data_IF_722007222979
#
_entry.id   IF_722007222979
#
_cell.length_a   1.000
_cell.length_b   1.000
_cell.length_c   1.000
_cell.angle_alpha   90.00
_cell.angle_beta   90.00
_cell.angle_gamma   90.00
#
_symmetry.space_group_name_H-M   'P 1'
#
loop_
_entity.id
_entity.type
_entity.pdbx_description
1 polymer ?
#
# COMPACT_ATOMS: atom_id res chain seq x y z
N UNK A 1 8.12 12.93 -6.54
CA UNK A 1 8.92 12.37 -7.28
C UNK A 1 8.99 11.08 -7.61
N UNK A 2 8.73 10.35 -8.23
CA UNK A 2 7.66 8.43 -8.13
C UNK A 2 9.19 7.87 -7.92
N UNK A 3 10.03 7.93 -6.84
CA UNK A 3 10.49 7.20 -6.44
C UNK A 3 10.16 5.52 -6.49
N UNK A 4 10.90 4.82 -7.51
CA UNK A 4 10.55 3.67 -8.08
C UNK A 4 10.98 2.28 -7.03
N UNK A 5 10.19 2.00 -6.11
CA UNK A 5 9.90 1.13 -4.94
C UNK A 5 10.10 -0.22 -5.87
N UNK A 6 10.04 -0.38 -7.13
CA UNK A 6 9.94 -1.63 -7.57
C UNK A 6 8.23 -2.07 -7.65
N UNK A 7 7.63 -1.13 -7.26
CA UNK A 7 5.99 -1.60 -7.29
C UNK A 7 5.38 -2.48 -8.07
N UNK A 8 4.96 -2.88 -8.20
CA UNK A 8 4.05 -3.90 -9.36
C UNK A 8 2.42 -3.03 -9.51
N UNK A 9 2.43 -3.26 -10.53
CA UNK A 9 0.61 -2.03 -11.31
C UNK A 9 -0.21 -2.36 -9.69
N UNK A 10 -0.54 -3.87 -9.49
CA UNK A 10 -1.30 -3.95 -8.28
C UNK A 10 -0.85 -3.50 -6.78
N UNK A 11 0.30 -3.22 -6.47
CA UNK A 11 0.70 -2.69 -5.31
C UNK A 11 0.34 -0.92 -5.50
N UNK A 12 0.77 -0.55 -6.34
CA UNK A 12 0.68 1.09 -7.20
C UNK A 12 -0.66 1.04 -6.41
N UNK A 13 -1.58 0.30 -7.32
CA UNK A 13 -2.72 1.12 -6.76
C UNK A 13 -3.34 0.62 -5.54
N UNK A 14 -2.61 -0.30 -4.94
CA UNK A 14 -3.68 -0.47 -3.61
C UNK A 14 -2.56 0.99 -2.74
N UNK A 15 -1.45 1.24 -2.67
CA UNK A 15 -1.05 2.28 -2.22
C UNK A 15 -1.71 3.38 -2.52
N UNK A 16 -2.13 3.78 -3.28
CA UNK A 16 -2.69 5.30 -3.75
C UNK A 16 -4.25 5.56 -3.42
N UNK A 17 -4.67 3.92 -3.18
CA UNK A 17 -5.57 3.81 -1.95
C UNK A 17 -5.73 4.80 -1.07
N UNK A 18 -4.49 3.72 -0.58
CA UNK A 18 -3.81 4.04 1.44
C UNK A 18 -3.62 5.00 1.30
N UNK A 19 -3.35 6.27 0.42
CA UNK A 19 -2.83 7.24 0.61
C UNK A 19 -3.95 8.67 0.58
N UNK A 20 -5.04 7.72 -0.19
CA UNK A 20 -6.23 8.94 0.03
C UNK A 20 -6.83 8.35 1.08
N UNK A 21 -6.70 7.22 2.26
CA UNK A 21 -7.14 7.30 3.00
C UNK A 21 -8.21 6.01 3.18
N UNK A 22 -8.33 5.13 2.18
CA UNK A 22 -9.00 4.08 2.06
C UNK A 22 -8.81 2.72 3.35
N UNK A 23 -10.05 2.39 3.76
CA UNK A 23 -9.66 1.34 4.55
C UNK A 23 -8.94 -0.03 3.54
N UNK A 24 -9.06 -1.43 3.98
CA UNK A 24 -8.17 -2.39 3.47
C UNK A 24 -9.90 -3.08 3.34
N UNK A 25 -10.84 -2.85 3.98
CA UNK A 25 -12.29 -3.44 3.33
C UNK A 25 -12.63 -2.66 1.62
N UNK A 26 -12.55 -1.26 1.96
CA UNK A 26 -12.94 -0.64 0.80
C UNK A 26 -12.10 -0.95 -0.20
N UNK A 27 -10.77 -0.63 0.04
CA UNK A 27 -9.73 -1.32 -1.32
C UNK A 27 -10.31 -2.75 -1.82
N UNK A 28 -10.46 -3.83 -1.22
CA UNK A 28 -10.95 -4.84 -1.20
C UNK A 28 -12.04 -5.04 -2.06
N UNK A 29 -13.24 -4.24 -1.65
CA UNK A 29 -14.46 -3.77 -2.91
C UNK A 29 -14.03 -3.32 -4.14
N UNK A 30 -13.46 -2.46 -3.78
CA UNK A 30 -13.56 -1.60 -5.12
C UNK A 30 -12.21 -2.35 -6.14
N UNK A 31 -11.31 -2.81 -5.30
CA UNK A 31 -10.27 -3.92 -6.68
C UNK A 31 -11.20 -5.29 -6.76
N UNK A 32 -11.95 -5.23 -6.22
CA UNK A 32 -13.08 -6.52 -6.69
C UNK A 32 -11.90 -7.99 -5.92
N UNK A 33 -11.33 -7.40 -4.72
CA UNK A 33 -10.50 -8.91 -4.28
C UNK A 33 -10.78 -9.28 -2.84
N UNK A 34 -9.82 -9.97 -2.49
CA UNK A 34 -10.39 -10.44 -0.70
C UNK A 34 -9.00 -9.51 0.24
N UNK A 35 -10.15 -9.18 1.39
CA UNK A 35 -9.38 -8.15 2.23
C UNK A 35 -7.66 -9.06 2.56
N UNK A 36 -7.76 -10.12 2.58
CA UNK A 36 -6.62 -11.21 2.83
C UNK A 36 -5.61 -10.87 1.83
N UNK A 37 -5.78 -10.50 0.57
CA UNK A 37 -5.45 -10.39 -0.98
C UNK A 37 -5.01 -9.10 -1.01
N UNK A 38 -5.34 -7.65 -0.21
CA UNK A 38 -4.93 -6.28 0.08
C UNK A 38 -3.81 -6.75 0.97
N UNK A 39 -4.20 -7.16 2.17
CA UNK A 39 -3.38 -7.27 3.34
C UNK A 39 -1.50 -7.59 2.60
N UNK A 40 -1.65 -9.05 1.71
CA UNK A 40 -0.38 -9.26 1.23
C UNK A 40 0.23 -8.34 0.66
N UNK A 41 -0.83 -7.30 -0.68
CA UNK A 41 -0.30 -6.35 -1.04
C UNK A 41 0.51 -5.06 -0.57
N UNK A 42 -0.15 -5.00 0.75
CA UNK A 42 0.37 -3.53 2.03
C UNK A 42 1.15 -4.25 2.59
N UNK A 43 1.75 -5.82 2.57
CA UNK A 43 3.24 -6.15 3.42
C UNK A 43 4.12 -6.35 2.69
N UNK A 44 3.88 -6.19 0.74
CA UNK A 44 4.93 -6.47 0.12
C UNK A 44 5.26 -5.11 -0.20
N UNK A 45 4.61 -4.22 0.32
CA UNK A 45 4.66 -2.50 -0.12
C UNK A 45 5.53 -2.32 1.01
N UNK A 46 5.37 -2.93 2.24
CA UNK A 46 5.85 -2.04 3.65
C UNK A 46 7.23 -3.27 3.38
N UNK A 47 7.16 -4.28 2.69
CA UNK A 47 8.85 -4.62 2.61
C UNK A 47 10.00 -4.08 1.43
N UNK A 48 9.20 -3.74 0.15
CA UNK A 48 9.70 -2.83 -0.49
C UNK A 48 10.01 -1.69 -0.61
N UNK A 49 9.07 -0.66 0.80
CA UNK A 49 9.96 0.30 1.45
C UNK A 49 10.70 0.19 2.55
N UNK A 50 11.10 -0.72 2.84
CA UNK A 50 12.04 -1.37 4.15
C UNK A 50 11.15 -0.87 5.66
N UNK A 51 9.96 -1.11 5.18
CA UNK A 51 9.31 -0.31 6.83
C UNK A 51 8.31 -1.34 7.30
N UNK A 52 8.53 -2.99 6.69
CA UNK A 52 7.56 -3.90 7.30
C UNK A 52 7.87 -4.17 8.78
N UNK A 53 9.23 -4.04 9.03
CA UNK A 53 9.34 -4.36 10.70
C UNK A 53 9.56 -3.21 11.75
N UNK A 54 9.03 -1.99 10.97
CA UNK A 54 8.89 -0.72 11.46
C UNK A 54 7.38 -0.22 12.00
N UNK A 55 7.25 0.08 13.52
CA UNK A 55 6.20 0.97 13.52
C UNK A 55 5.95 2.00 13.09
N UNK A 56 5.76 1.72 11.90
CA UNK A 56 5.47 2.89 10.63
C UNK A 56 4.20 2.86 10.07
N UNK A 57 3.33 3.90 10.58
CA UNK A 57 2.12 3.73 9.47
C UNK A 57 2.04 4.23 8.20
N UNK A 58 1.73 2.96 7.03
CA UNK A 58 1.96 2.87 5.93
C UNK A 58 1.55 4.17 5.23
N UNK A 59 0.62 4.99 5.19
CA UNK A 59 -0.27 5.80 4.64
C UNK A 59 0.14 7.11 4.89
N UNK A 60 0.93 7.54 6.48
CA UNK A 60 2.13 8.02 6.78
C UNK A 60 3.10 8.24 6.24
N UNK A 61 4.13 7.44 5.73
CA UNK A 61 5.10 7.38 5.04
C UNK A 61 4.49 7.19 3.67
N UNK A 62 3.42 7.26 3.10
CA UNK A 62 3.68 7.19 1.32
C UNK A 62 3.36 8.65 0.81
N UNK A 63 2.69 9.16 1.99
CA UNK A 63 2.70 10.59 2.04
C UNK A 63 3.13 11.66 2.06
N UNK A 64 4.80 11.10 2.96
CA UNK A 64 6.10 11.65 2.99
C UNK A 64 6.78 11.73 1.43
N UNK A 65 6.59 10.87 0.61
CA UNK A 65 7.36 9.87 -0.54
C UNK A 65 6.37 11.10 -1.66
N UNK A 66 6.04 11.43 -1.54
CA UNK A 66 5.31 12.91 -2.31
C UNK A 66 5.49 14.26 -2.56
#
# INVERSE_FOLDING_TARGET
SQAYFDFTPQEIRVADFVKNGNTTKEIADILGISIKTVDYHRDNIRRKLGIKNHHTNLRSFLLKLS
#
